data_IF_548911541015
#
_entry.id   IF_548911541015
#
_cell.length_a   1.000
_cell.length_b   1.000
_cell.length_c   1.000
_cell.angle_alpha   90.00
_cell.angle_beta   90.00
_cell.angle_gamma   90.00
#
_symmetry.space_group_name_H-M   'P 1'
#
loop_
_entity.id
_entity.type
_entity.pdbx_description
1 polymer ?
#
# COMPACT_ATOMS: atom_id res chain seq x y z
N UNK A 1 -9.85 17.98 13.42
CA UNK A 1 -8.29 18.31 14.27
C UNK A 1 -7.68 17.32 13.64
N UNK A 2 -6.36 17.66 13.31
CA UNK A 2 -5.19 15.96 13.00
C UNK A 2 -5.09 15.65 14.50
N UNK A 3 -5.42 14.58 14.96
CA UNK A 3 -5.30 13.67 16.12
C UNK A 3 -4.07 13.08 16.16
N UNK A 4 -3.15 13.56 16.61
CA UNK A 4 -1.78 12.60 16.79
C UNK A 4 -1.96 11.38 17.64
N UNK A 5 -1.73 10.33 16.91
CA UNK A 5 -1.30 8.80 18.25
C UNK A 5 -0.03 8.66 18.24
N UNK A 6 0.01 8.09 19.84
CA UNK A 6 1.03 7.62 20.31
C UNK A 6 1.39 6.11 19.65
N UNK A 7 2.48 5.94 18.73
CA UNK A 7 2.99 4.38 18.45
C UNK A 7 4.27 4.25 19.17
N UNK A 8 4.13 3.13 19.67
CA UNK A 8 5.05 1.98 20.10
C UNK A 8 6.65 2.12 19.41
N UNK A 9 7.62 2.52 19.70
CA UNK A 9 8.99 2.23 18.47
C UNK A 9 9.60 1.57 19.08
N UNK A 10 10.29 0.86 18.45
CA UNK A 10 11.54 -0.39 18.67
C UNK A 10 12.76 0.76 19.22
N UNK A 11 13.57 -0.09 19.98
CA UNK A 11 14.60 1.02 20.61
C UNK A 11 15.79 1.60 19.39
N UNK A 12 16.25 0.49 18.99
CA UNK A 12 17.01 1.17 17.68
C UNK A 12 17.18 1.66 16.59
N UNK A 13 15.17 2.11 16.43
CA UNK A 13 14.86 3.14 15.80
C UNK A 13 14.31 4.03 16.51
N UNK A 14 13.64 4.05 17.43
CA UNK A 14 14.16 5.02 18.18
C UNK A 14 15.53 5.87 18.64
N UNK A 15 16.82 5.22 18.64
CA UNK A 15 18.15 5.87 18.56
C UNK A 15 18.38 6.85 17.46
N UNK A 16 18.14 5.82 16.33
CA UNK A 16 18.05 6.37 14.70
C UNK A 16 17.74 7.83 14.53
N UNK A 17 15.93 7.74 15.18
CA UNK A 17 14.98 9.08 15.00
C UNK A 17 15.54 10.24 16.00
N UNK A 18 16.73 10.09 17.36
CA UNK A 18 16.58 11.38 18.37
C UNK A 18 17.98 11.44 17.40
N UNK A 19 18.73 10.60 17.11
CA UNK A 19 20.08 11.23 16.15
C UNK A 19 19.76 12.23 14.91
N UNK A 20 18.41 11.76 14.57
CA UNK A 20 18.49 12.66 13.29
C UNK A 20 17.69 14.00 13.57
N UNK A 21 16.69 13.67 14.86
CA UNK A 21 16.45 15.02 15.05
C UNK A 21 17.33 15.76 16.00
N UNK A 22 18.13 15.31 16.70
CA UNK A 22 19.67 16.05 17.03
C UNK A 22 20.34 16.87 15.98
N UNK A 23 20.58 16.25 14.83
CA UNK A 23 21.43 16.49 13.66
C UNK A 23 20.42 17.89 13.21
N UNK A 24 19.36 17.57 12.88
CA UNK A 24 18.07 19.16 12.64
C UNK A 24 18.27 19.81 13.74
N UNK A 25 18.24 20.02 15.04
CA UNK A 25 18.64 21.06 15.90
C UNK A 25 19.83 21.82 16.16
N UNK A 26 20.92 21.07 15.75
CA UNK A 26 22.58 21.08 15.12
C UNK A 26 22.26 21.84 13.95
N UNK A 27 21.56 21.63 13.11
CA UNK A 27 21.73 22.47 11.98
C UNK A 27 21.44 23.41 11.91
N UNK A 28 20.21 24.01 12.84
CA UNK A 28 19.21 25.10 13.07
C UNK A 28 20.04 26.11 14.23
N UNK A 29 20.61 25.69 14.62
CA UNK A 29 21.84 26.48 15.85
C UNK A 29 22.90 26.87 14.95
N UNK A 30 23.37 26.46 14.39
CA UNK A 30 24.62 26.23 13.29
C UNK A 30 23.92 27.92 12.44
N UNK A 31 22.97 27.93 11.75
CA UNK A 31 22.73 28.33 10.77
C UNK A 31 22.38 29.69 11.49
N UNK A 32 21.25 29.51 12.91
CA UNK A 32 21.16 31.04 13.55
C UNK A 32 22.06 31.53 14.17
N UNK A 33 23.50 31.00 14.45
CA UNK A 33 24.75 30.99 15.09
C UNK A 33 24.21 31.72 16.46
N UNK A 34 23.25 30.69 17.12
CA UNK A 34 22.91 30.72 18.17
C UNK A 34 22.06 29.86 19.14
N UNK A 35 22.11 28.63 20.37
CA UNK A 35 21.74 27.84 20.82
C UNK A 35 20.27 27.70 20.94
N UNK A 36 19.48 26.84 20.75
CA UNK A 36 18.10 26.74 21.22
C UNK A 36 17.82 26.58 22.88
N UNK A 37 16.82 27.26 23.14
CA UNK A 37 16.19 26.42 24.25
C UNK A 37 15.29 25.32 24.31
N UNK A 38 15.03 24.27 25.38
CA UNK A 38 14.32 23.36 24.99
C UNK A 38 13.29 23.21 24.40
N UNK A 39 12.48 24.37 24.98
CA UNK A 39 10.81 24.76 24.15
C UNK A 39 11.18 24.74 23.00
N UNK A 40 12.06 25.25 22.07
CA UNK A 40 12.32 25.70 20.77
C UNK A 40 12.96 24.91 19.72
N UNK A 41 13.55 23.64 20.35
CA UNK A 41 14.12 22.48 20.19
C UNK A 41 12.93 21.89 20.09
N UNK A 42 11.97 21.54 20.50
CA UNK A 42 11.01 21.09 20.63
C UNK A 42 9.90 21.02 19.73
N UNK A 43 10.08 22.27 18.72
CA UNK A 43 9.60 22.83 17.36
C UNK A 43 10.33 22.58 16.38
N UNK A 44 11.50 22.51 16.33
CA UNK A 44 12.28 21.65 15.43
C UNK A 44 11.37 20.22 14.85
N UNK A 45 11.74 20.25 13.57
CA UNK A 45 11.04 19.01 12.74
C UNK A 45 12.02 18.37 12.79
N UNK A 46 11.58 16.38 13.09
CA UNK A 46 13.35 15.66 11.97
C UNK A 46 13.70 15.31 11.56
N UNK A 47 12.73 16.01 10.65
CA UNK A 47 13.42 16.32 8.83
C UNK A 47 13.18 18.05 8.43
N UNK A 48 14.34 18.12 8.19
CA UNK A 48 14.05 19.54 7.84
C UNK A 48 14.42 19.84 6.28
N UNK A 49 13.52 21.26 5.63
CA UNK A 49 14.13 21.57 4.50
C UNK A 49 15.14 22.49 4.91
N UNK A 50 16.67 21.91 4.58
CA UNK A 50 17.68 22.94 4.62
C UNK A 50 17.86 24.01 3.89
N UNK A 51 17.36 23.70 2.36
CA UNK A 51 17.01 24.98 1.56
C UNK A 51 16.03 26.18 1.87
N UNK A 52 14.94 25.49 2.37
CA UNK A 52 14.16 26.78 3.01
C UNK A 52 14.15 27.44 3.95
N UNK A 53 15.39 26.75 5.50
CA UNK A 53 16.04 27.25 6.27
C UNK A 53 16.84 28.71 6.15
N UNK A 54 17.63 27.99 5.21
CA UNK A 54 18.87 28.83 4.91
C UNK A 54 18.25 30.76 4.30
N UNK A 55 16.85 30.46 3.57
CA UNK A 55 16.43 31.81 3.03
C UNK A 55 15.78 32.28 3.85
N UNK A 56 14.72 31.30 4.91
CA UNK A 56 13.72 32.03 6.04
C UNK A 56 14.66 32.49 7.24
N UNK A 57 15.63 32.17 7.96
CA UNK A 57 16.51 32.90 8.34
C UNK A 57 17.08 33.95 8.63
N UNK A 58 17.11 34.21 7.28
CA UNK A 58 17.39 35.70 6.49
C UNK A 58 16.02 36.68 7.10
N UNK A 59 15.13 36.80 6.99
CA UNK A 59 13.86 36.90 6.31
C UNK A 59 12.71 37.10 8.11
N UNK A 60 12.60 36.21 8.41
CA UNK A 60 11.88 36.06 9.63
C UNK A 60 11.81 35.31 10.80
N UNK A 61 12.61 35.72 11.85
CA UNK A 61 12.55 35.59 13.02
C UNK A 61 11.96 34.71 13.91
N UNK A 62 10.51 34.49 13.09
CA UNK A 62 9.64 33.11 14.11
C UNK A 62 9.24 32.07 12.94
N UNK A 63 10.29 31.64 12.30
CA UNK A 63 10.32 30.60 10.93
C UNK A 63 10.00 29.53 11.87
N UNK A 64 10.47 28.91 13.30
CA UNK A 64 10.06 27.76 13.62
C UNK A 64 8.95 27.40 14.04
N UNK A 65 8.30 28.61 14.40
CA UNK A 65 6.23 28.54 14.47
C UNK A 65 5.80 28.10 12.91
N UNK A 66 6.35 28.44 12.13
CA UNK A 66 5.61 28.10 10.72
C UNK A 66 5.83 27.01 10.24
N UNK A 67 5.08 25.74 10.13
CA UNK A 67 4.62 24.74 9.25
C UNK A 67 5.96 24.57 8.22
N UNK A 68 6.94 25.93 7.76
CA UNK A 68 7.21 26.08 6.66
C UNK A 68 8.47 25.28 6.30
N UNK A 69 9.03 25.00 7.33
CA UNK A 69 10.97 24.11 7.31
C UNK A 69 10.43 22.80 7.50
N UNK A 70 9.31 22.11 7.45
CA UNK A 70 9.27 20.70 7.46
C UNK A 70 9.80 20.13 6.10
N UNK A 71 10.34 19.16 5.99
CA UNK A 71 10.94 18.19 4.75
C UNK A 71 9.59 18.09 3.77
N UNK A 72 9.89 18.32 2.78
CA UNK A 72 8.96 17.67 1.61
C UNK A 72 8.90 16.71 1.28
N UNK A 73 7.61 15.82 0.68
CA UNK A 73 8.01 14.29 0.21
C UNK A 73 8.99 14.09 -0.96
N UNK A 74 9.15 15.25 -1.47
CA UNK A 74 10.28 15.94 -2.77
C UNK A 74 11.73 15.00 -2.00
N UNK A 75 12.06 15.65 -1.12
CA UNK A 75 13.61 16.24 -0.34
C UNK A 75 13.67 14.10 0.18
N UNK A 76 12.57 13.45 0.81
CA UNK A 76 12.58 11.97 1.06
C UNK A 76 12.95 11.08 -0.08
N UNK A 77 12.39 11.69 -1.21
CA UNK A 77 12.34 10.97 -2.31
C UNK A 77 13.58 11.16 -2.80
N UNK A 78 14.38 12.41 -2.86
CA UNK A 78 15.49 12.72 -3.56
C UNK A 78 16.83 11.77 -2.63
N UNK A 79 16.41 11.75 -1.24
CA UNK A 79 17.22 10.64 -0.51
C UNK A 79 17.16 9.58 -0.82
N UNK A 80 16.05 9.42 -0.90
CA UNK A 80 16.03 7.45 -1.41
C UNK A 80 16.72 6.96 -2.39
N UNK A 81 16.43 7.87 -3.36
CA UNK A 81 17.57 7.64 -4.68
C UNK A 81 18.36 8.05 -4.63
N UNK A 82 19.27 8.78 -4.05
CA UNK A 82 20.62 9.33 -3.87
C UNK A 82 20.96 7.81 -3.05
N UNK A 83 20.63 7.12 -2.06
CA UNK A 83 21.53 6.13 -1.18
C UNK A 83 21.22 5.21 -2.37
N UNK A 84 19.72 4.77 -3.02
CA UNK A 84 19.98 3.49 -4.21
C UNK A 84 21.29 3.68 -5.14
N UNK A 85 21.33 4.76 -5.90
CA UNK A 85 22.60 5.45 -6.39
C UNK A 85 23.66 5.01 -6.08
N UNK A 86 23.94 5.42 -4.70
CA UNK A 86 25.23 5.58 -3.91
C UNK A 86 25.49 4.21 -3.75
N UNK A 87 24.62 3.77 -3.60
CA UNK A 87 25.11 1.70 -2.99
C UNK A 87 24.99 0.60 -3.83
N UNK A 88 24.55 0.89 -5.09
CA UNK A 88 24.73 0.50 -6.40
C UNK A 88 23.20 -0.36 -6.18
N UNK A 89 22.08 0.19 -5.73
CA UNK A 89 21.43 -1.56 -5.45
C UNK A 89 20.86 -1.78 -6.84
N UNK A 90 21.02 -3.14 -7.07
CA UNK A 90 20.30 -3.71 -8.27
C UNK A 90 19.16 -4.74 -8.12
N UNK A 91 18.26 -4.22 -8.93
CA UNK A 91 16.92 -5.15 -8.70
C UNK A 91 16.98 -6.40 -9.37
N UNK A 92 17.10 -7.47 -8.83
CA UNK A 92 17.38 -8.95 -9.21
C UNK A 92 16.12 -9.27 -10.31
N UNK A 93 14.77 -8.32 -10.23
CA UNK A 93 13.87 -9.12 -11.41
C UNK A 93 14.00 -8.32 -12.29
N UNK A 94 14.93 -7.07 -12.67
CA UNK A 94 14.90 -6.34 -13.81
C UNK A 94 16.51 -6.01 -14.65
N UNK A 95 17.55 -6.73 -13.47
CA UNK A 95 18.79 -6.48 -13.81
C UNK A 95 19.43 -5.05 -14.11
N UNK A 96 18.62 -4.19 -13.39
CA UNK A 96 18.53 -2.29 -13.48
C UNK A 96 18.81 -2.13 -12.23
N UNK A 97 19.58 -0.89 -11.70
CA UNK A 97 18.88 0.17 -10.34
C UNK A 97 17.80 -0.30 -9.87
N UNK A 98 17.44 -0.38 -8.79
CA UNK A 98 16.37 -0.84 -8.18
C UNK A 98 15.24 0.85 -8.07
N UNK A 99 14.44 0.83 -8.53
CA UNK A 99 13.45 1.85 -8.95
C UNK A 99 12.63 1.96 -7.62
N UNK A 100 13.36 2.20 -6.49
CA UNK A 100 12.59 2.53 -5.24
C UNK A 100 11.62 3.71 -5.04
N UNK A 101 10.45 3.78 -4.52
CA UNK A 101 9.89 5.08 -4.09
C UNK A 101 9.34 4.65 -2.59
N UNK A 102 8.55 5.52 -2.18
CA UNK A 102 7.80 5.66 -0.89
C UNK A 102 6.97 4.82 -0.88
N UNK A 103 6.00 5.14 -1.89
CA UNK A 103 5.15 4.18 -1.95
C UNK A 103 5.36 2.65 -2.19
N UNK A 104 6.50 2.39 -3.18
CA UNK A 104 6.80 0.99 -2.99
C UNK A 104 7.15 0.32 -1.75
N UNK A 105 8.25 0.93 -1.33
CA UNK A 105 8.67 1.00 0.11
C UNK A 105 7.29 0.53 1.33
N UNK A 106 5.87 1.35 1.29
CA UNK A 106 4.38 0.69 2.01
C UNK A 106 4.34 -0.28 1.42
N UNK A 107 3.91 -0.10 0.26
CA UNK A 107 3.80 -1.50 -0.32
C UNK A 107 4.46 -2.98 -0.25
N UNK A 108 5.58 -2.77 0.17
CA UNK A 108 6.41 -4.00 0.43
C UNK A 108 6.21 -3.99 1.75
N UNK A 109 6.45 -3.61 2.98
CA UNK A 109 6.37 -3.76 4.11
C UNK A 109 4.73 -4.38 4.41
N UNK A 110 3.77 -3.81 3.63
CA UNK A 110 1.93 -4.07 3.66
C UNK A 110 2.39 -5.36 3.27
N UNK A 111 2.52 -6.17 2.06
CA UNK A 111 2.52 -7.39 1.62
C UNK A 111 3.47 -7.97 2.66
N UNK A 112 4.81 -7.95 3.07
CA UNK A 112 5.33 -8.79 4.21
C UNK A 112 4.45 -8.89 5.55
N UNK A 113 4.22 -8.10 5.85
CA UNK A 113 3.35 -8.37 7.29
C UNK A 113 2.06 -9.34 6.71
N UNK A 114 0.95 -8.79 5.41
CA UNK A 114 -0.09 -9.93 5.21
C UNK A 114 0.60 -11.35 4.88
N UNK A 115 1.75 -11.55 4.25
CA UNK A 115 2.74 -12.68 4.11
C UNK A 115 2.85 -13.75 5.60
N UNK A 116 3.06 -12.87 6.29
CA UNK A 116 3.08 -13.35 7.77
C UNK A 116 1.85 -13.54 8.10
N UNK A 117 0.87 -13.01 8.08
CA UNK A 117 -0.65 -13.56 8.15
C UNK A 117 -1.45 -12.49 9.18
N UNK A 118 -0.55 -11.49 8.88
CA UNK A 118 -1.68 -10.11 10.01
C UNK A 118 -2.78 -9.84 9.60
N UNK A 119 -3.11 -9.43 10.26
CA UNK A 119 -5.09 -8.83 9.76
C UNK A 119 -4.55 -7.55 9.02
N UNK A 120 -5.95 -6.84 8.73
CA UNK A 120 -6.04 -5.91 7.70
C UNK A 120 -5.76 -4.76 9.11
N UNK A 121 -6.74 -4.80 10.25
CA UNK A 121 -6.01 -3.46 11.10
C UNK A 121 -5.16 -3.21 11.62
N UNK A 122 -4.26 -4.31 12.20
CA UNK A 122 -2.97 -4.39 12.34
C UNK A 122 -1.92 -3.73 11.12
N UNK A 123 -2.06 -3.93 9.75
CA UNK A 123 -1.33 -3.83 8.89
C UNK A 123 -1.66 -2.49 8.59
N UNK A 124 -2.99 -1.81 8.92
CA UNK A 124 -3.43 -0.25 8.81
C UNK A 124 -2.64 0.81 9.93
N UNK A 125 -2.81 0.17 11.18
CA UNK A 125 -2.38 0.38 12.38
C UNK A 125 -0.46 1.15 12.21
N UNK A 126 -0.40 -0.45 11.60
CA UNK A 126 1.54 -0.37 11.69
C UNK A 126 2.04 1.01 10.38
N UNK A 127 1.16 1.07 9.32
CA UNK A 127 1.50 1.87 7.99
C UNK A 127 1.05 3.10 8.51
N UNK A 128 0.34 3.57 9.43
CA UNK A 128 -0.51 4.95 9.60
C UNK A 128 -1.87 5.28 8.60
N UNK A 129 -2.22 4.20 8.51
CA UNK A 129 -3.27 4.69 8.01
C UNK A 129 -4.92 4.92 8.57
N UNK A 130 -5.45 5.20 8.21
CA UNK A 130 -6.74 6.19 9.19
C UNK A 130 -7.90 5.18 8.48
N UNK A 131 -7.66 4.04 8.07
CA UNK A 131 -8.93 3.38 7.40
C UNK A 131 -8.13 2.05 7.03
N UNK A 132 -8.77 0.80 6.70
CA UNK A 132 -8.36 -0.11 6.53
C UNK A 132 -8.99 -0.68 5.35
N UNK A 133 -9.68 0.53 4.54
CA UNK A 133 -10.20 0.23 3.20
C UNK A 133 -9.11 0.33 1.81
N UNK A 134 -8.12 1.46 2.66
CA UNK A 134 -7.27 0.88 1.58
C UNK A 134 -5.87 -0.01 2.02
N UNK A 135 -6.43 -0.50 3.02
CA UNK A 135 -4.90 -1.87 3.44
C UNK A 135 -5.29 -2.85 2.25
N UNK A 136 -6.70 -3.23 2.09
CA UNK A 136 -7.09 -4.22 1.33
C UNK A 136 -6.22 -4.40 -0.06
N UNK A 137 -5.97 -3.23 -0.93
CA UNK A 137 -5.19 -2.92 -2.02
C UNK A 137 -3.84 -3.53 -1.95
N UNK A 138 -3.19 -3.95 -0.45
CA UNK A 138 -1.98 -4.56 -0.39
C UNK A 138 -2.08 -6.09 -0.44
N UNK A 139 -3.63 -6.75 0.33
CA UNK A 139 -3.50 -8.10 0.23
C UNK A 139 -3.70 -8.64 -0.63
N UNK A 140 -5.00 -8.24 -1.51
CA UNK A 140 -5.42 -8.63 -2.48
C UNK A 140 -4.78 -9.23 -3.53
N UNK A 141 -3.55 -9.07 -3.68
CA UNK A 141 -2.50 -9.56 -4.57
C UNK A 141 -1.39 -10.46 -3.67
N UNK A 142 -1.94 -11.66 -2.90
CA UNK A 142 -0.79 -12.19 -2.14
C UNK A 142 -0.60 -13.62 -3.02
N UNK A 143 0.70 -14.31 -3.48
CA UNK A 143 0.73 -15.42 -3.77
C UNK A 143 -0.18 -16.58 -3.33
N UNK A 144 -0.40 -16.49 -2.13
CA UNK A 144 -0.66 -17.30 -1.24
C UNK A 144 -2.05 -17.26 -0.99
N UNK A 145 -3.11 -16.27 -1.49
CA UNK A 145 -4.22 -16.04 -2.03
C UNK A 145 -4.58 -17.31 -3.09
N UNK A 146 -4.10 -16.94 -4.43
CA UNK A 146 -3.76 -17.67 -5.39
C UNK A 146 -4.19 -18.93 -5.16
N UNK A 147 -3.63 -19.80 -4.20
CA UNK A 147 -4.10 -21.00 -3.96
C UNK A 147 -5.15 -21.60 -3.20
N UNK A 148 -5.84 -20.63 -2.26
CA UNK A 148 -7.03 -20.54 -1.86
C UNK A 148 -7.88 -20.19 -2.87
N UNK A 149 -8.03 -19.39 -3.78
CA UNK A 149 -8.60 -18.81 -4.63
C UNK A 149 -9.28 -20.57 -5.81
N UNK A 150 -7.99 -20.63 -6.06
CA UNK A 150 -8.14 -22.28 -7.25
C UNK A 150 -8.71 -23.11 -5.90
N UNK A 151 -8.42 -23.16 -5.19
CA UNK A 151 -9.09 -24.32 -4.24
C UNK A 151 -10.46 -24.10 -4.49
N UNK A 152 -10.79 -22.66 -4.07
CA UNK A 152 -12.47 -22.44 -3.93
C UNK A 152 -13.12 -22.76 -5.46
N UNK A 153 -12.64 -22.56 -6.50
CA UNK A 153 -12.84 -22.58 -7.80
C UNK A 153 -12.68 -23.45 -8.45
N UNK A 154 -11.67 -24.34 -8.52
CA UNK A 154 -11.16 -25.62 -8.72
C UNK A 154 -12.07 -26.48 -9.18
N UNK A 155 -13.46 -26.77 -8.45
CA UNK A 155 -14.88 -27.75 -8.13
C UNK A 155 -15.59 -27.31 -9.89
N UNK A 156 -15.41 -25.56 -9.25
CA UNK A 156 -16.94 -25.32 -10.56
C UNK A 156 -16.13 -25.35 -12.08
N UNK A 157 -14.01 -24.93 -12.00
CA UNK A 157 -13.76 -24.91 -12.98
C UNK A 157 -13.08 -26.03 -13.96
N UNK A 158 -13.23 -27.31 -13.32
CA UNK A 158 -12.93 -28.30 -13.73
C UNK A 158 -13.68 -28.99 -15.03
N UNK A 159 -14.68 -28.61 -15.00
CA UNK A 159 -15.93 -29.30 -15.88
C UNK A 159 -15.59 -27.86 -16.89
N UNK A 160 -15.45 -26.81 -17.08
CA UNK A 160 -14.74 -26.02 -18.26
C UNK A 160 -13.38 -26.22 -18.90
N UNK A 161 -12.29 -26.48 -17.59
CA UNK A 161 -11.34 -27.49 -17.87
C UNK A 161 -11.37 -28.46 -18.97
N UNK A 162 -12.20 -29.42 -18.43
CA UNK A 162 -12.55 -30.54 -19.37
C UNK A 162 -13.06 -30.41 -20.37
N UNK A 163 -14.04 -29.37 -20.88
CA UNK A 163 -14.47 -29.29 -22.46
C UNK A 163 -12.88 -28.89 -23.18
N UNK A 164 -12.42 -28.13 -22.54
CA UNK A 164 -11.19 -27.18 -23.36
C UNK A 164 -10.09 -28.63 -24.02
N UNK A 165 -9.84 -29.36 -22.73
CA UNK A 165 -8.77 -30.49 -22.68
C UNK A 165 -9.14 -31.75 -24.07
N UNK A 166 -10.57 -31.89 -23.41
CA UNK A 166 -11.49 -33.21 -24.00
C UNK A 166 -12.86 -33.04 -25.07
N UNK A 167 -12.34 -31.75 -25.50
CA UNK A 167 -14.02 -31.17 -25.98
C UNK A 167 -14.98 -31.45 -25.49
N UNK A 168 -15.66 -31.35 -26.23
CA UNK A 168 -17.47 -31.90 -25.45
C UNK A 168 -17.93 -32.89 -25.68
N UNK A 169 -17.74 -34.56 -24.62
CA UNK A 169 -18.25 -35.41 -25.15
C UNK A 169 -19.36 -36.06 -24.68
N UNK A 170 -20.48 -35.44 -23.79
CA UNK A 170 -21.30 -35.87 -23.86
C UNK A 170 -22.67 -35.12 -24.38
N UNK A 171 -23.61 -35.51 -25.00
CA UNK A 171 -25.05 -35.21 -25.59
C UNK A 171 -25.78 -34.80 -23.97
N UNK A 172 -25.49 -35.01 -22.89
CA UNK A 172 -26.83 -34.58 -21.95
C UNK A 172 -26.25 -33.22 -21.14
N UNK A 173 -27.64 -32.44 -21.22
CA UNK A 173 -27.71 -30.77 -21.14
C UNK A 173 -26.94 -31.33 -18.97
N UNK A 174 -26.39 -30.50 -18.72
CA UNK A 174 -25.53 -30.28 -17.02
C UNK A 174 -25.94 -29.35 -17.00
N UNK A 175 -26.85 -28.81 -16.16
CA UNK A 175 -27.59 -27.57 -15.76
C UNK A 175 -26.77 -26.85 -14.66
N UNK A 176 -25.60 -25.59 -15.33
CA UNK A 176 -24.36 -25.09 -14.03
C UNK A 176 -25.49 -23.99 -13.42
N UNK A 177 -25.28 -24.20 -12.25
CA UNK A 177 -25.08 -22.83 -11.17
C UNK A 177 -24.00 -21.88 -11.56
N UNK A 178 -24.18 -21.52 -12.47
CA UNK A 178 -22.64 -20.54 -12.50
C UNK A 178 -23.19 -19.50 -11.87
N UNK A 179 -24.29 -19.11 -11.65
CA UNK A 179 -25.11 -18.14 -10.98
C UNK A 179 -25.81 -18.91 -9.61
N UNK A 180 -25.71 -18.34 -8.44
CA UNK A 180 -26.26 -19.10 -7.26
C UNK A 180 -27.95 -18.78 -7.59
N UNK A 181 -28.54 -19.81 -7.58
CA UNK A 181 -30.00 -19.82 -7.85
C UNK A 181 -30.83 -18.59 -6.91
N UNK A 182 -30.29 -18.53 -6.04
CA UNK A 182 -31.25 -17.46 -5.24
C UNK A 182 -31.17 -16.05 -5.70
N UNK A 183 -30.22 -15.64 -6.89
CA UNK A 183 -30.55 -13.94 -7.68
C UNK A 183 -31.51 -14.83 -8.95
N UNK A 184 -31.95 -16.12 -8.94
CA UNK A 184 -33.20 -16.11 -10.17
C UNK A 184 -33.82 -16.89 -9.53
N UNK A 185 -34.15 -17.33 -8.43
CA UNK A 185 -35.75 -17.66 -7.40
C UNK A 185 -35.91 -16.30 -6.67
N UNK A 186 -35.64 -15.17 -6.47
CA UNK A 186 -36.07 -14.10 -6.42
C UNK A 186 -37.06 -13.66 -6.94
N UNK A 187 -37.57 -13.79 -8.03
CA UNK A 187 -38.52 -13.92 -9.13
C UNK A 187 -39.82 -14.63 -9.74
N UNK A 188 -39.57 -15.40 -8.60
CA UNK A 188 -40.88 -16.22 -8.96
C UNK A 188 -41.34 -17.21 -9.96
N UNK A 189 -40.24 -17.38 -10.44
CA UNK A 189 -39.82 -18.01 -12.18
C UNK A 189 -40.09 -19.36 -11.85
N UNK A 190 -41.04 -20.20 -11.61
CA UNK A 190 -41.67 -21.47 -11.11
C UNK A 190 -42.20 -22.47 -12.85
N UNK A 191 -41.25 -21.37 -14.22
CA UNK A 191 -41.67 -21.89 -15.14
C UNK A 191 -40.23 -22.39 -15.73
N UNK A 192 -40.13 -23.52 -16.49
CA UNK A 192 -39.32 -23.73 -17.46
C UNK A 192 -38.62 -21.95 -18.74
N UNK A 193 -37.91 -21.30 -17.35
CA UNK A 193 -37.52 -19.75 -18.70
C UNK A 193 -36.35 -20.41 -19.66
N UNK A 194 -35.98 -20.47 -20.27
CA UNK A 194 -35.07 -20.96 -21.41
C UNK A 194 -33.67 -19.47 -21.05
N UNK A 195 -32.69 -20.03 -20.79
CA UNK A 195 -31.45 -19.34 -20.34
C UNK A 195 -31.22 -18.27 -21.13
N UNK A 196 -31.46 -17.75 -22.46
CA UNK A 196 -30.93 -17.27 -23.39
C UNK A 196 -32.39 -16.27 -23.33
N UNK A 197 -33.19 -16.07 -22.78
CA UNK A 197 -34.23 -14.74 -22.26
C UNK A 197 -33.91 -14.19 -21.07
N UNK A 198 -32.57 -15.11 -20.35
CA UNK A 198 -32.28 -13.98 -19.05
C UNK A 198 -31.62 -13.08 -19.21
N UNK A 199 -32.09 -12.07 -18.57
CA UNK A 199 -31.17 -10.70 -18.51
C UNK A 199 -30.00 -10.80 -17.90
N UNK A 200 -29.43 -11.78 -17.08
CA UNK A 200 -28.17 -12.38 -17.28
C UNK A 200 -27.23 -13.00 -18.29
N UNK A 201 -27.68 -13.54 -19.00
CA UNK A 201 -27.29 -14.18 -20.03
C UNK A 201 -26.44 -13.14 -21.36
N UNK A 202 -25.18 -13.14 -20.98
CA UNK A 202 -24.36 -13.13 -22.47
C UNK A 202 -24.12 -13.43 -23.22
N UNK A 203 -24.45 -14.12 -24.40
CA UNK A 203 -24.10 -14.66 -25.74
C UNK A 203 -22.74 -14.63 -25.73
N UNK A 204 -22.11 -15.65 -25.61
CA UNK A 204 -20.73 -15.29 -26.44
C UNK A 204 -20.72 -16.01 -28.08
N UNK A 205 -20.89 -15.06 -28.55
CA UNK A 205 -20.56 -15.06 -30.23
C UNK A 205 -19.00 -15.77 -30.49
N UNK A 206 -19.27 -16.93 -31.18
CA UNK A 206 -17.71 -17.47 -31.70
C UNK A 206 -17.78 -17.52 -33.05
N UNK A 207 -17.37 -16.12 -33.54
CA UNK A 207 -16.45 -16.57 -34.82
C UNK A 207 -15.62 -17.53 -35.20
#
# INVERSE_FOLDING_TARGET
KLQYRELPIISEVASIVQLQANQSVRFVEQTLGKTLDDYNKGQVPVFLNEEILLDLAIIDSNFLESNKIYAKPTIANTALKNIINTENLISNRTGSLLNATPRRLRYTIATMLAREGHNANTIAELLDHSSTSSTGIYIKNLAGSVERIDSAVSEQLSFVADIFMNGIKSKEKKDFKFCSSRKCESQNLNASFPCDKCVFFMPVDID
#
